data_IF_333347897922
#
_entry.id   IF_333347897922
#
_cell.length_a   1.000
_cell.length_b   1.000
_cell.length_c   1.000
_cell.angle_alpha   90.00
_cell.angle_beta   90.00
_cell.angle_gamma   90.00
#
_symmetry.space_group_name_H-M   'P 1'
#
loop_
_entity.id
_entity.type
_entity.pdbx_description
1 polymer ?
#
# COMPACT_ATOMS: atom_id res chain seq x y z
N UNK A 1 11.56 10.39 -16.80
CA UNK A 1 10.02 10.70 -15.46
C UNK A 1 10.01 9.65 -14.70
N UNK A 2 9.26 8.34 -15.05
CA UNK A 2 8.83 7.30 -14.54
C UNK A 2 10.22 7.06 -13.47
N UNK A 3 10.97 6.24 -13.72
CA UNK A 3 12.31 5.07 -13.48
C UNK A 3 12.79 6.01 -11.82
N UNK A 4 13.05 7.76 -12.15
CA UNK A 4 13.78 8.38 -11.08
C UNK A 4 12.82 8.18 -9.99
N UNK A 5 11.29 8.62 -10.44
CA UNK A 5 10.41 8.78 -9.37
C UNK A 5 10.17 7.31 -8.88
N UNK A 6 10.15 6.14 -9.22
CA UNK A 6 10.03 4.75 -9.10
C UNK A 6 11.00 4.54 -8.16
N UNK A 7 12.60 5.11 -8.05
CA UNK A 7 13.52 4.39 -7.21
C UNK A 7 13.61 5.00 -5.98
N UNK A 8 12.93 6.97 -5.91
CA UNK A 8 13.08 7.34 -5.20
C UNK A 8 11.79 6.75 -4.15
N UNK A 9 10.57 6.40 -4.62
CA UNK A 9 9.24 5.77 -4.18
C UNK A 9 10.01 4.98 -3.56
N UNK A 10 10.50 3.90 -3.89
CA UNK A 10 11.24 2.25 -3.61
C UNK A 10 12.03 2.70 -2.47
N UNK A 11 12.97 3.78 -2.80
CA UNK A 11 14.04 3.94 -1.31
C UNK A 11 12.90 4.75 -0.12
N UNK A 12 12.10 5.34 -0.31
CA UNK A 12 11.22 5.72 0.44
C UNK A 12 10.46 4.44 1.49
N UNK A 13 10.15 3.49 0.87
CA UNK A 13 9.63 2.13 1.84
C UNK A 13 10.60 1.90 2.18
N UNK A 14 12.19 1.08 1.60
CA UNK A 14 13.47 0.71 2.20
C UNK A 14 13.17 1.32 3.44
N UNK A 15 13.40 2.58 3.08
CA UNK A 15 14.76 3.41 4.16
C UNK A 15 13.28 3.72 5.48
N UNK A 16 12.28 3.64 5.56
CA UNK A 16 12.08 3.98 6.97
C UNK A 16 11.49 3.29 7.67
N UNK A 17 12.24 3.31 8.64
CA UNK A 17 11.84 3.06 10.30
C UNK A 17 10.92 1.75 10.51
N UNK A 18 9.57 2.60 10.24
CA UNK A 18 8.84 1.50 10.83
C UNK A 18 8.19 0.64 9.57
N UNK A 19 8.25 0.79 8.38
CA UNK A 19 8.18 -0.45 7.28
C UNK A 19 9.80 -1.53 7.70
N UNK A 20 10.35 -1.10 7.53
CA UNK A 20 11.58 -1.58 7.90
C UNK A 20 11.40 -2.66 9.13
N UNK A 21 10.93 -2.36 10.04
CA UNK A 21 10.49 -3.10 11.46
C UNK A 21 9.68 -3.89 11.02
N UNK A 22 8.62 -3.51 10.36
CA UNK A 22 7.20 -4.68 10.18
C UNK A 22 7.41 -5.99 9.35
N UNK A 23 8.98 -5.25 8.30
CA UNK A 23 8.79 -6.55 6.76
C UNK A 23 9.20 -7.64 7.63
N UNK A 24 10.21 -7.42 8.31
CA UNK A 24 11.01 -8.81 9.89
C UNK A 24 9.89 -9.43 10.75
N UNK A 25 8.72 -8.84 10.65
CA UNK A 25 8.05 -9.47 11.08
C UNK A 25 6.84 -10.16 10.33
N UNK A 26 6.52 -11.70 10.39
CA UNK A 26 5.09 -12.49 10.29
C UNK A 26 3.92 -11.78 11.21
N UNK A 27 3.43 -10.47 10.91
CA UNK A 27 2.46 -10.20 11.07
C UNK A 27 1.15 -9.79 9.85
N UNK A 28 0.00 -10.86 10.36
CA UNK A 28 -1.30 -10.54 9.57
C UNK A 28 -1.78 -9.51 9.00
N UNK A 29 -0.91 -8.11 9.80
CA UNK A 29 -1.12 -6.93 9.53
C UNK A 29 0.26 -6.57 7.67
N UNK A 30 0.92 -6.79 8.20
CA UNK A 30 2.11 -7.16 7.48
C UNK A 30 1.30 -7.70 5.70
N UNK A 31 0.61 -8.88 5.95
CA UNK A 31 -0.15 -9.47 4.40
C UNK A 31 -1.42 -8.42 4.28
N UNK A 32 -1.79 -8.07 4.86
CA UNK A 32 -3.28 -6.88 4.95
C UNK A 32 -2.39 -5.69 3.89
N UNK A 33 -1.45 -5.28 4.34
CA UNK A 33 -0.36 -4.44 3.65
C UNK A 33 -0.14 -4.57 2.33
N UNK A 34 0.29 -6.26 2.03
CA UNK A 34 0.64 -6.37 0.70
C UNK A 34 -0.77 -6.51 -0.14
N UNK A 35 -1.44 -7.20 0.43
CA UNK A 35 -2.72 -7.40 -0.30
C UNK A 35 -3.22 -5.68 -0.64
N UNK A 36 -3.51 -4.41 0.17
CA UNK A 36 -3.98 -3.81 -0.06
C UNK A 36 -3.34 -3.38 -1.27
N UNK A 37 -2.01 -2.89 -0.98
CA UNK A 37 -1.12 -2.72 -2.21
C UNK A 37 -1.44 -2.69 -3.85
N UNK A 38 -1.69 -4.69 -3.28
CA UNK A 38 -1.86 -5.56 -4.44
C UNK A 38 -2.53 -5.10 -5.13
N UNK A 39 -3.91 -5.14 -4.34
CA UNK A 39 -5.44 -4.87 -4.59
C UNK A 39 -5.67 -3.59 -5.22
N UNK A 40 -4.61 -2.50 -4.66
CA UNK A 40 -5.56 -1.61 -5.32
C UNK A 40 -4.83 -1.01 -6.81
N UNK A 41 -3.50 -1.87 -7.56
CA UNK A 41 -2.66 -1.63 -8.43
C UNK A 41 -3.67 -2.13 -9.40
N UNK A 42 -4.53 -3.29 -9.32
CA UNK A 42 -5.33 -4.15 -10.17
C UNK A 42 -6.48 -3.34 -10.19
N UNK A 43 -7.16 -2.84 -9.27
CA UNK A 43 -8.35 -2.11 -8.59
C UNK A 43 -8.06 -1.10 -10.20
N UNK A 44 -7.54 -0.29 -9.62
CA UNK A 44 -6.96 1.55 -10.38
C UNK A 44 -7.11 1.31 -12.08
N UNK A 45 -5.68 -0.15 -11.82
CA UNK A 45 -5.71 -0.19 -13.07
C UNK A 45 -7.14 -0.86 -14.18
N UNK A 46 -7.87 -1.47 -13.69
CA UNK A 46 -8.89 -1.91 -14.48
C UNK A 46 -10.17 -1.11 -14.37
N UNK A 47 -10.12 -0.18 -13.41
CA UNK A 47 -10.80 1.18 -13.87
C UNK A 47 -10.15 2.35 -14.77
N UNK A 48 -8.99 2.20 -14.88
CA UNK A 48 -8.58 3.18 -16.13
C UNK A 48 -8.66 2.38 -17.62
N UNK A 49 -8.27 1.20 -17.83
CA UNK A 49 -9.41 0.30 -19.00
C UNK A 49 -10.31 0.31 -19.23
N UNK A 50 -11.35 0.25 -17.76
CA UNK A 50 -12.90 0.48 -18.57
C UNK A 50 -13.31 1.58 -19.10
N UNK A 51 -12.10 2.99 -18.68
CA UNK A 51 -12.61 4.32 -19.26
C UNK A 51 -12.01 4.28 -20.77
N UNK A 52 -10.60 3.91 -21.27
CA UNK A 52 -10.17 3.86 -22.07
C UNK A 52 -11.24 3.12 -22.99
N UNK A 53 -11.23 1.98 -22.77
CA UNK A 53 -12.05 1.24 -23.81
C UNK A 53 -13.70 2.14 -23.70
N UNK A 54 -14.23 2.88 -23.37
CA UNK A 54 -15.51 3.57 -23.70
C UNK A 54 -15.03 4.49 -24.32
N UNK A 55 -13.75 5.01 -24.92
CA UNK A 55 -13.17 6.04 -25.51
C UNK A 55 -12.56 5.52 -26.76
N UNK A 56 -12.12 4.65 -27.16
CA UNK A 56 -11.71 3.79 -28.05
C UNK A 56 -12.72 2.81 -28.77
N UNK A 57 -13.81 2.74 -28.58
CA UNK A 57 -14.79 2.26 -29.43
C UNK A 57 -14.97 2.54 -30.88
N UNK A 58 -14.25 3.21 -31.38
CA UNK A 58 -13.88 3.86 -32.60
C UNK A 58 -12.64 3.99 -33.37
N UNK A 59 -11.98 3.59 -32.72
CA UNK A 59 -10.33 2.86 -33.64
C UNK A 59 -9.42 1.81 -33.04
N UNK A 60 -9.63 0.59 -33.94
CA UNK A 60 -8.52 -0.74 -34.00
C UNK A 60 -8.43 -1.35 -32.62
N UNK A 61 -8.89 -2.16 -32.75
CA UNK A 61 -8.17 -3.75 -32.14
C UNK A 61 -7.10 -4.00 -32.55
N UNK A 62 -6.00 -3.57 -31.86
CA UNK A 62 -4.62 -4.75 -31.88
C UNK A 62 -3.04 -4.60 -30.21
N UNK A 63 -3.77 -4.71 -29.43
CA UNK A 63 -2.42 -5.31 -29.07
C UNK A 63 -3.20 -6.33 -27.68
N UNK A 64 -3.34 -7.34 -27.39
CA UNK A 64 -3.84 -8.60 -26.36
C UNK A 64 -2.71 -8.23 -25.12
N UNK A 65 -3.09 -7.59 -24.67
CA UNK A 65 -2.65 -7.49 -23.24
C UNK A 65 -3.49 -7.79 -22.33
N UNK A 66 -3.37 -9.21 -21.57
CA UNK A 66 -4.29 -9.48 -20.49
C UNK A 66 -4.85 -8.57 -19.63
N UNK A 67 -5.83 -7.42 -19.66
CA UNK A 67 -6.72 -6.69 -19.07
C UNK A 67 -6.54 -7.66 -17.23
N UNK A 68 -5.99 -6.58 -16.65
CA UNK A 68 -6.07 -6.76 -15.20
C UNK A 68 -7.25 -7.00 -14.57
N UNK A 69 -8.18 -7.97 -15.11
CA UNK A 69 -9.65 -8.58 -14.39
C UNK A 69 -9.45 -7.61 -13.08
N UNK A 70 -10.85 -6.68 -13.14
CA UNK A 70 -11.52 -6.77 -12.14
C UNK A 70 -11.97 -7.26 -10.88
N UNK A 71 -12.17 -8.95 -11.32
CA UNK A 71 -12.37 -9.75 -10.37
C UNK A 71 -11.42 -10.02 -9.64
N UNK A 72 -10.01 -10.19 -10.20
CA UNK A 72 -8.84 -10.37 -9.66
C UNK A 72 -8.63 -9.39 -8.37
N UNK A 73 -8.76 -8.09 -8.62
CA UNK A 73 -9.21 -7.04 -7.46
C UNK A 73 -10.02 -7.43 -6.55
N UNK A 74 -11.33 -7.74 -6.76
CA UNK A 74 -12.36 -8.09 -5.83
C UNK A 74 -11.96 -9.12 -5.02
N UNK A 75 -11.14 -10.37 -5.78
CA UNK A 75 -10.66 -11.55 -5.18
C UNK A 75 -9.98 -11.32 -4.09
N UNK A 76 -8.92 -10.24 -4.49
CA UNK A 76 -7.94 -9.89 -3.74
C UNK A 76 -8.19 -8.67 -2.18
N UNK A 77 -9.47 -7.83 -2.35
CA UNK A 77 -10.18 -7.69 -1.53
C UNK A 77 -11.27 -8.13 -0.66
N UNK A 78 -11.33 -9.56 -1.08
CA UNK A 78 -12.64 -10.38 -0.19
C UNK A 78 -11.75 -11.07 0.93
N UNK A 79 -10.30 -11.29 0.13
CA UNK A 79 -9.30 -12.52 0.88
C UNK A 79 -8.67 -11.26 2.02
N UNK A 80 -8.49 -10.49 1.63
CA UNK A 80 -7.93 -9.37 2.36
C UNK A 80 -8.63 -8.98 3.73
N UNK A 81 -10.01 -8.55 3.46
CA UNK A 81 -11.17 -8.74 4.42
C UNK A 81 -11.61 -9.81 5.29
N UNK A 82 -11.12 -11.52 4.86
CA UNK A 82 -11.24 -12.30 5.38
C UNK A 82 -10.24 -12.84 6.23
N UNK A 83 -8.70 -12.64 5.87
CA UNK A 83 -7.54 -12.67 6.89
C UNK A 83 -7.98 -11.52 7.91
N UNK A 84 -8.32 -10.61 7.84
CA UNK A 84 -8.64 -9.19 8.35
C UNK A 84 -9.94 -8.34 8.01
N UNK A 85 -10.73 -8.14 8.75
CA UNK A 85 -12.09 -7.81 8.99
C UNK A 85 -11.75 -6.32 8.75
N UNK A 86 -11.05 -5.85 9.41
CA UNK A 86 -10.53 -4.45 9.53
C UNK A 86 -10.09 -3.82 8.24
N UNK A 87 -9.76 -4.65 7.36
CA UNK A 87 -9.66 -3.93 5.48
C UNK A 87 -10.85 -3.87 5.30
N UNK A 88 -12.05 -4.12 5.37
CA UNK A 88 -13.08 -3.52 5.06
C UNK A 88 -13.21 -2.11 5.16
N UNK A 89 -12.46 -1.61 5.57
CA UNK A 89 -12.63 0.27 5.93
C UNK A 89 -12.02 1.10 4.75
N UNK A 90 -10.99 0.21 3.94
CA UNK A 90 -10.07 0.53 3.40
C UNK A 90 -10.62 0.05 2.01
N UNK A 91 -11.15 -1.14 1.90
CA UNK A 91 -12.06 -1.85 0.49
C UNK A 91 -13.40 -0.84 0.56
N UNK A 92 -13.75 -0.62 1.28
CA UNK A 92 -15.57 0.03 1.40
C UNK A 92 -15.43 1.75 0.30
N UNK A 93 -14.27 2.40 0.62
CA UNK A 93 -13.74 3.52 0.50
C UNK A 93 -13.28 3.24 -1.24
N UNK A 94 -12.51 2.58 -1.52
CA UNK A 94 -12.28 2.06 -2.70
C UNK A 94 -13.31 1.75 -3.66
N UNK A 95 -14.50 0.28 -3.39
CA UNK A 95 -15.38 0.18 -3.87
C UNK A 95 -16.69 1.68 -3.75
N UNK A 96 -16.35 2.33 -2.67
CA UNK A 96 -17.73 3.60 -2.78
C UNK A 96 -17.59 4.59 -4.42
N UNK A 97 -15.96 4.97 -3.97
CA UNK A 97 -15.04 5.80 -5.57
C UNK A 97 -15.70 5.02 -6.36
N UNK A 98 -15.49 3.65 -6.39
CA UNK A 98 -15.89 2.99 -7.94
C UNK A 98 -17.22 2.82 -8.35
N UNK A 99 -17.86 2.98 -6.90
CA UNK A 99 -19.47 2.80 -7.58
C UNK A 99 -20.26 3.75 -8.07
N UNK A 100 -19.67 5.12 -7.56
CA UNK A 100 -20.01 6.26 -7.81
C UNK A 100 -19.79 6.66 -9.74
N UNK A 101 -18.69 5.79 -10.20
CA UNK A 101 -18.41 6.28 -11.11
C UNK A 101 -19.20 4.97 -12.47
N UNK A 102 -20.09 4.01 -12.06
CA UNK A 102 -20.26 3.19 -12.71
C UNK A 102 -21.82 3.31 -12.78
N UNK A 103 -22.28 2.77 -14.13
CA UNK A 103 -23.42 2.66 -14.74
C UNK A 103 -24.26 1.56 -14.23
N UNK A 104 -23.92 0.63 -14.19
CA UNK A 104 -24.57 -0.81 -14.33
C UNK A 104 -24.07 -1.11 -12.85
N UNK A 105 -24.84 -0.40 -11.82
CA UNK A 105 -24.43 -0.62 -9.96
C UNK A 105 -24.96 -2.06 -9.60
N UNK A 106 -26.75 -2.63 -9.94
CA UNK A 106 -27.02 -3.72 -9.71
C UNK A 106 -26.09 -4.85 -9.79
N UNK A 107 -25.84 -4.94 -11.37
CA UNK A 107 -25.44 -6.03 -12.19
C UNK A 107 -24.02 -6.36 -11.35
N UNK A 108 -23.24 -5.31 -11.14
CA UNK A 108 -21.77 -5.58 -10.16
C UNK A 108 -21.47 -5.81 -9.14
N UNK A 109 -22.91 -5.77 -8.33
CA UNK A 109 -23.01 -6.03 -6.78
C UNK A 109 -23.64 -7.78 -6.91
N UNK A 110 -24.74 -7.71 -7.48
CA UNK A 110 -25.25 -9.12 -7.52
C UNK A 110 -24.21 -10.23 -8.04
N UNK A 111 -23.34 -9.77 -9.58
CA UNK A 111 -22.72 -10.81 -10.08
C UNK A 111 -21.53 -10.86 -9.67
N UNK A 112 -20.83 -9.70 -9.63
CA UNK A 112 -19.39 -9.69 -8.90
C UNK A 112 -19.12 -9.74 -7.58
N UNK A 113 -19.57 -8.48 -6.37
CA UNK A 113 -19.10 -8.55 -5.36
C UNK A 113 -19.93 -9.63 -4.16
N UNK A 114 -21.16 -9.92 -4.81
CA UNK A 114 -21.84 -10.77 -3.36
C UNK A 114 -21.13 -12.52 -4.10
N UNK A 115 -20.72 -13.17 -5.39
CA UNK A 115 -20.51 -14.31 -5.53
C UNK A 115 -19.11 -14.11 -4.85
N UNK A 116 -18.47 -13.06 -5.48
CA UNK A 116 -16.78 -13.25 -4.86
C UNK A 116 -16.95 -13.37 -3.51
N UNK A 117 -17.54 -12.95 -2.45
CA UNK A 117 -17.79 -12.40 -1.07
C UNK A 117 -18.18 -13.60 -0.58
N UNK A 118 -19.03 -14.49 -0.93
CA UNK A 118 -19.45 -15.72 -0.35
C UNK A 118 -18.64 -16.49 -0.72
N UNK A 119 -17.87 -16.81 -1.72
CA UNK A 119 -16.77 -18.15 -2.04
C UNK A 119 -16.27 -18.03 -1.07
N UNK A 120 -15.20 -16.87 -1.03
CA UNK A 120 -13.97 -16.61 -0.18
C UNK A 120 -14.58 -16.78 1.14
N UNK A 121 -16.23 -16.06 1.84
CA UNK A 121 -16.38 -16.37 3.45
C UNK A 121 -16.68 -17.99 3.61
N UNK A 122 -17.17 -18.80 2.33
CA UNK A 122 -17.61 -20.29 2.63
C UNK A 122 -16.11 -20.89 2.75
N UNK A 123 -15.06 -20.37 1.71
CA UNK A 123 -13.47 -21.34 1.89
C UNK A 123 -13.01 -20.82 3.34
N UNK A 124 -13.08 -19.92 3.71
CA UNK A 124 -12.93 -19.47 5.08
C UNK A 124 -12.93 -20.16 6.20
N UNK A 125 -14.77 -19.77 6.69
CA UNK A 125 -15.56 -21.14 7.52
C UNK A 125 -15.13 -22.45 7.14
N UNK A 126 -15.09 -22.74 6.02
CA UNK A 126 -14.28 -24.13 5.97
C UNK A 126 -13.38 -24.79 6.52
N UNK A 127 -12.18 -23.78 6.40
CA UNK A 127 -10.74 -24.03 7.17
C UNK A 127 -11.14 -23.75 8.42
N UNK A 128 -11.91 -22.41 9.01
CA UNK A 128 -11.87 -22.27 10.39
C UNK A 128 -12.86 -23.77 11.19
N UNK A 129 -13.56 -23.94 10.41
CA UNK A 129 -14.23 -25.59 10.66
C UNK A 129 -13.50 -26.63 11.21
N UNK A 130 -12.88 -26.77 9.82
CA UNK A 130 -11.39 -28.02 9.87
C UNK A 130 -10.44 -27.36 10.95
N UNK A 131 -10.38 -27.02 11.26
CA UNK A 131 -9.13 -26.47 12.41
C UNK A 131 -9.79 -25.76 13.66
N UNK A 132 -10.48 -25.34 14.05
CA UNK A 132 -11.36 -25.47 15.27
C UNK A 132 -12.45 -26.74 15.74
N UNK A 133 -12.58 -27.36 14.83
CA UNK A 133 -13.37 -28.52 15.20
C UNK A 133 -14.96 -27.96 15.27
N UNK A 134 -15.33 -26.94 14.89
CA UNK A 134 -16.41 -26.52 15.30
C UNK A 134 -16.93 -25.52 14.42
N UNK A 135 -18.19 -24.87 14.02
CA UNK A 135 -18.86 -23.95 13.44
C UNK A 135 -18.66 -22.67 13.85
N UNK A 136 -17.62 -22.06 13.47
CA UNK A 136 -17.33 -20.94 14.01
C UNK A 136 -17.18 -19.71 12.51
N UNK A 137 -17.86 -18.77 12.52
CA UNK A 137 -17.44 -17.64 11.52
C UNK A 137 -17.00 -16.88 12.62
N UNK A 138 -15.81 -16.50 11.55
CA UNK A 138 -14.21 -16.09 12.43
C UNK A 138 -14.37 -14.13 12.17
N UNK A 139 -15.31 -13.73 11.30
CA UNK A 139 -15.24 -12.47 10.97
C UNK A 139 -16.46 -12.05 11.46
N UNK A 140 -17.47 -12.54 11.67
CA UNK A 140 -18.27 -12.29 12.71
C UNK A 140 -17.98 -12.56 14.32
N UNK A 141 -17.67 -12.97 14.77
CA UNK A 141 -17.12 -13.17 15.97
C UNK A 141 -15.97 -11.91 16.25
N UNK A 142 -15.59 -11.06 15.68
CA UNK A 142 -14.40 -10.94 15.51
C UNK A 142 -15.16 -9.16 15.45
N UNK A 143 -16.25 -9.09 14.35
CA UNK A 143 -17.45 -7.51 14.73
C UNK A 143 -18.15 -7.53 15.76
N UNK A 144 -18.66 -8.79 17.20
CA UNK A 144 -19.07 -9.12 17.52
C UNK A 144 -18.21 -8.33 18.68
N UNK A 145 -16.67 -8.94 18.97
CA UNK A 145 -15.97 -8.58 20.20
C UNK A 145 -15.02 -7.09 19.95
N UNK A 146 -15.10 -6.95 18.56
CA UNK A 146 -14.21 -5.15 18.79
C UNK A 146 -15.22 -4.17 18.39
N UNK A 147 -16.44 -4.26 17.68
CA UNK A 147 -17.19 -3.10 17.55
C UNK A 147 -18.56 -3.33 18.90
N UNK A 148 -19.34 -4.50 18.76
CA UNK A 148 -20.39 -4.55 19.79
C UNK A 148 -20.25 -4.45 21.25
N UNK A 149 -19.01 -5.31 21.61
CA UNK A 149 -18.59 -5.27 22.86
C UNK A 149 -17.47 -4.70 23.27
N UNK A 150 -17.32 -4.00 22.98
CA UNK A 150 -15.92 -2.97 23.04
C UNK A 150 -14.84 -3.64 23.48
N UNK A 151 -13.97 -4.73 23.05
CA UNK A 151 -13.49 -5.44 23.71
C UNK A 151 -11.91 -5.27 23.40
N UNK A 152 -11.58 -4.49 22.74
CA UNK A 152 -10.65 -3.51 22.43
C UNK A 152 -10.19 -2.91 23.29
N UNK A 153 -11.25 -1.63 24.01
CA UNK A 153 -10.88 -0.68 25.02
C UNK A 153 -10.22 -1.43 26.18
N UNK A 154 -10.28 -2.41 26.64
CA UNK A 154 -9.37 -3.24 27.57
C UNK A 154 -8.00 -3.47 27.80
N UNK A 155 -7.57 -3.43 26.29
CA UNK A 155 -6.17 -2.80 26.13
C UNK A 155 -5.56 -1.35 26.03
N UNK A 156 -6.76 -0.79 26.47
CA UNK A 156 -6.42 0.47 26.65
C UNK A 156 -7.04 1.94 25.27
N UNK A 157 -7.23 2.95 26.05
CA UNK A 157 -7.68 3.68 24.76
C UNK A 157 -6.60 5.14 24.50
N UNK A 158 -7.03 5.73 23.24
CA UNK A 158 -6.31 6.63 22.81
C UNK A 158 -7.51 8.28 22.78
N UNK A 159 -6.90 9.09 23.04
CA UNK A 159 -7.75 10.26 22.07
C UNK A 159 -7.79 9.94 20.69
N UNK A 160 -9.00 10.87 20.34
CA UNK A 160 -9.74 10.40 18.94
C UNK A 160 -8.28 11.05 18.11
N UNK A 161 -8.00 11.96 18.10
CA UNK A 161 -6.87 12.55 17.42
C UNK A 161 -5.36 12.07 17.28
N UNK A 162 -4.95 11.07 17.94
CA UNK A 162 -3.98 10.07 18.24
C UNK A 162 -3.37 9.90 16.87
N UNK A 163 -4.05 9.50 15.97
CA UNK A 163 -3.63 8.99 14.53
C UNK A 163 -2.89 9.80 13.64
N UNK A 164 -3.66 11.49 13.97
CA UNK A 164 -3.31 12.57 13.12
C UNK A 164 -2.02 13.31 14.11
N UNK A 165 -1.97 12.96 15.27
CA UNK A 165 -1.28 13.69 16.06
C UNK A 165 0.13 13.00 16.32
N UNK A 166 0.11 11.46 16.86
CA UNK A 166 1.29 10.91 17.25
C UNK A 166 1.50 9.30 16.33
N UNK A 167 0.53 8.58 16.37
CA UNK A 167 0.33 7.64 15.49
C UNK A 167 0.72 7.47 14.31
N UNK A 168 -0.01 8.30 13.12
CA UNK A 168 0.76 8.28 11.77
C UNK A 168 2.16 9.27 12.16
N UNK A 169 2.16 10.03 12.23
CA UNK A 169 3.50 10.96 12.03
C UNK A 169 4.24 10.46 12.70
N UNK A 170 4.56 9.25 13.74
CA UNK A 170 5.52 8.60 14.09
C UNK A 170 5.99 7.98 13.40
N UNK A 171 5.05 6.73 12.73
CA UNK A 171 5.39 5.97 11.75
C UNK A 171 5.96 6.29 10.45
N UNK A 172 5.10 7.48 9.79
CA UNK A 172 6.42 8.30 8.38
C UNK A 172 7.20 9.03 8.88
N UNK A 173 7.66 9.33 10.25
CA UNK A 173 8.63 10.19 10.96
C UNK A 173 9.05 11.07 9.94
N UNK A 174 10.38 10.97 9.39
CA UNK A 174 11.14 12.68 8.35
C UNK A 174 10.66 12.55 7.62
N UNK A 175 10.01 11.34 6.68
CA UNK A 175 9.06 11.33 5.74
C UNK A 175 8.17 12.20 5.51
N UNK A 176 7.54 12.65 7.01
CA UNK A 176 6.01 13.29 6.65
C UNK A 176 6.42 14.56 5.58
N UNK A 177 7.31 15.73 6.36
CA UNK A 177 7.11 16.74 5.22
C UNK A 177 7.19 16.44 3.94
N UNK A 178 7.73 15.65 3.20
CA UNK A 178 7.75 15.31 2.06
C UNK A 178 6.26 14.47 1.47
N UNK A 179 5.88 13.87 2.34
CA UNK A 179 4.30 13.10 2.08
C UNK A 179 3.85 14.27 1.89
N UNK A 180 3.30 15.05 2.69
CA UNK A 180 2.78 16.48 2.37
C UNK A 180 2.53 16.91 1.47
N UNK A 181 3.83 17.66 1.39
CA UNK A 181 4.70 18.63 -0.02
C UNK A 181 4.06 17.54 -1.20
N UNK A 182 4.26 15.89 -1.30
CA UNK A 182 3.93 15.03 -2.28
C UNK A 182 2.53 15.22 -2.30
N UNK A 183 1.39 14.96 -1.61
CA UNK A 183 0.07 15.43 -2.01
C UNK A 183 -0.47 16.35 -2.47
N UNK A 184 0.21 17.27 -1.92
CA UNK A 184 -0.22 18.57 -2.42
C UNK A 184 0.61 19.02 -3.61
N UNK A 185 1.72 18.60 -4.48
CA UNK A 185 2.16 18.56 -5.52
C UNK A 185 1.64 17.81 -6.70
N UNK A 186 1.20 16.38 -6.29
CA UNK A 186 0.72 15.64 -7.15
C UNK A 186 -0.70 15.40 -7.62
N UNK A 187 -1.59 16.29 -6.63
CA UNK A 187 -2.94 16.70 -6.67
C UNK A 187 -4.10 15.24 -7.05
N UNK A 188 -2.99 14.25 -5.89
CA UNK A 188 -4.23 12.92 -6.25
C UNK A 188 -5.02 12.71 -5.12
N UNK A 189 -6.35 13.16 -4.99
CA UNK A 189 -7.21 13.41 -4.30
C UNK A 189 -7.78 11.86 -3.47
N UNK A 190 -8.05 10.23 -4.77
CA UNK A 190 -8.41 9.58 -4.51
C UNK A 190 -7.52 8.89 -3.28
N UNK A 191 -6.14 8.48 -3.53
CA UNK A 191 -5.09 8.14 -2.90
C UNK A 191 -4.75 8.73 -1.68
N UNK A 192 -4.60 10.38 -1.29
CA UNK A 192 -4.86 11.30 -0.34
C UNK A 192 -6.11 10.58 0.90
N UNK A 193 -6.98 10.93 -0.16
CA UNK A 193 -8.30 10.62 0.84
C UNK A 193 -8.49 9.49 0.82
N UNK A 194 -8.10 8.18 0.81
CA UNK A 194 -8.12 7.27 1.05
C UNK A 194 -6.79 6.73 2.46
N UNK A 195 -6.00 7.41 2.00
CA UNK A 195 -4.97 7.34 4.21
C UNK A 195 -5.87 8.36 4.93
N UNK A 196 -6.30 9.25 4.24
CA UNK A 196 -7.21 10.37 5.69
C UNK A 196 -8.67 9.75 6.37
N UNK A 197 -9.20 8.70 5.20
CA UNK A 197 -10.60 7.98 5.32
C UNK A 197 -9.81 6.87 6.59
N UNK A 198 -9.19 6.20 5.85
CA UNK A 198 -8.56 5.07 6.76
C UNK A 198 -8.24 5.98 8.23
N UNK A 199 -7.50 6.80 8.19
CA UNK A 199 -7.05 7.64 9.35
C UNK A 199 -8.04 7.93 10.76
N UNK A 200 -9.51 8.27 9.41
CA UNK A 200 -10.74 9.03 10.48
C UNK A 200 -11.51 8.03 10.90
N UNK A 201 -11.69 6.66 10.35
CA UNK A 201 -12.76 5.72 10.57
C UNK A 201 -11.61 5.14 11.82
N UNK A 202 -10.73 4.77 11.82
CA UNK A 202 -9.59 4.19 12.84
C UNK A 202 -9.95 5.14 14.14
N UNK A 203 -9.75 6.22 13.87
CA UNK A 203 -10.04 7.54 14.91
C UNK A 203 -10.61 7.52 16.11
N UNK A 204 -12.07 7.03 15.15
CA UNK A 204 -13.29 7.09 16.18
C UNK A 204 -13.39 5.91 16.78
N UNK A 205 -12.13 4.77 16.63
CA UNK A 205 -12.76 3.78 17.62
C UNK A 205 -11.45 4.28 19.25
N UNK A 206 -11.85 3.46 20.26
CA UNK A 206 -11.46 3.92 21.60
C UNK A 206 -10.30 3.42 21.37
N UNK A 207 -9.73 1.94 21.05
CA UNK A 207 -8.16 1.65 21.27
C UNK A 207 -7.69 1.51 19.93
N UNK A 208 -6.76 2.31 19.77
CA UNK A 208 -5.51 2.47 18.49
C UNK A 208 -4.49 1.64 18.94
N UNK A 209 -4.11 1.60 17.69
CA UNK A 209 -2.41 0.89 17.57
C UNK A 209 -1.67 1.51 16.35
N UNK A 210 -0.43 1.09 15.99
CA UNK A 210 0.43 1.76 15.19
C UNK A 210 0.14 0.44 13.92
N UNK A 211 -0.18 -0.62 13.72
CA UNK A 211 -0.35 -1.52 13.00
C UNK A 211 -1.99 -1.66 12.51
N UNK A 212 -2.69 -1.50 13.10
CA UNK A 212 -3.77 -1.06 12.20
C UNK A 212 -4.32 0.10 11.16
N UNK A 213 -3.27 0.76 10.88
CA UNK A 213 -3.17 2.15 10.09
C UNK A 213 -1.82 1.63 8.99
N UNK A 214 -0.85 0.58 9.06
CA UNK A 214 -0.13 0.19 8.38
C UNK A 214 -0.64 0.10 7.32
N UNK A 215 -1.20 -0.57 6.27
CA UNK A 215 -1.76 -0.54 5.06
C UNK A 215 -1.79 0.94 4.35
N UNK A 216 -1.82 2.23 4.89
CA UNK A 216 -2.00 3.42 4.36
C UNK A 216 -0.34 3.81 4.16
N UNK A 217 0.42 3.11 5.08
CA UNK A 217 1.60 3.96 5.10
C UNK A 217 2.47 3.96 3.72
N UNK A 218 2.44 2.67 3.17
CA UNK A 218 3.06 2.91 1.69
C UNK A 218 2.92 3.79 0.74
N UNK A 219 1.52 4.28 1.26
CA UNK A 219 0.91 4.86 -0.10
C UNK A 219 1.32 6.20 0.95
N UNK A 220 1.41 6.79 1.81
CA UNK A 220 1.90 7.88 2.19
C UNK A 220 3.67 8.16 1.82
N UNK A 221 4.05 7.04 2.00
CA UNK A 221 5.43 7.09 1.37
C UNK A 221 6.00 7.14 -0.14
N UNK A 222 5.08 6.77 -0.82
CA UNK A 222 4.62 7.23 -2.45
C UNK A 222 4.61 8.33 -2.80
N UNK A 223 4.32 9.24 -2.36
CA UNK A 223 3.83 10.61 -2.09
C UNK A 223 5.09 11.20 -1.41
N UNK A 224 5.74 10.58 -0.57
CA UNK A 224 7.30 11.29 -0.36
C UNK A 224 8.04 11.26 -1.27
N UNK A 225 8.46 9.98 -1.70
CA UNK A 225 8.99 9.85 -3.08
C UNK A 225 8.69 10.73 -4.12
N UNK A 226 7.38 10.87 -4.53
CA UNK A 226 6.96 11.59 -5.61
C UNK A 226 7.38 13.17 -5.60
N UNK A 227 7.87 13.74 -4.25
CA UNK A 227 8.13 14.96 -3.60
C UNK A 227 9.83 15.16 -3.76
N UNK A 228 10.41 13.95 -3.44
CA UNK A 228 11.89 13.76 -3.54
C UNK A 228 12.16 14.08 -5.46
N UNK A 229 11.44 13.25 -6.05
CA UNK A 229 11.71 13.29 -7.37
C UNK A 229 11.32 14.73 -8.07
N UNK A 230 10.05 15.38 -7.40
CA UNK A 230 10.10 16.44 -8.02
C UNK A 230 11.44 17.63 -7.81
N UNK A 231 11.97 17.56 -6.44
CA UNK A 231 13.13 18.55 -6.41
C UNK A 231 14.01 17.87 -7.15
N UNK A 232 14.63 16.90 -7.38
CA UNK A 232 15.45 16.18 -8.38
C UNK A 232 15.71 16.98 -10.09
N UNK A 233 14.72 17.26 -10.21
CA UNK A 233 14.16 17.99 -11.36
C UNK A 233 13.89 19.25 -11.34
N UNK A 234 13.87 20.26 -10.63
CA UNK A 234 13.72 21.32 -10.14
C UNK A 234 15.52 22.12 -10.42
N UNK A 235 16.34 21.03 -10.59
CA UNK A 235 18.22 21.67 -10.62
C UNK A 235 18.51 21.58 -12.13
N UNK A 236 17.07 21.11 -12.91
CA UNK A 236 17.78 21.28 -14.23
C UNK A 236 17.53 22.78 -14.81
N UNK A 237 17.13 23.68 -14.20
CA UNK A 237 16.39 24.74 -14.58
C UNK A 237 17.15 26.03 -14.15
N UNK A 238 18.09 25.96 -12.93
CA UNK A 238 18.71 26.45 -12.14
C UNK A 238 20.47 26.11 -12.28
N UNK A 239 21.27 26.83 -13.47
CA UNK A 239 22.47 26.22 -14.15
C UNK A 239 23.58 26.36 -12.54
N UNK A 240 24.68 25.39 -12.78
CA UNK A 240 26.03 25.93 -12.30
C UNK A 240 26.22 26.29 -11.20
N UNK A 241 26.40 25.49 -10.17
CA UNK A 241 27.77 25.69 -9.07
C UNK A 241 28.03 24.23 -8.72
N UNK A 242 29.48 24.60 -9.10
CA UNK A 242 30.05 23.26 -8.88
C UNK A 242 30.52 23.55 -7.43
N UNK A 243 30.21 22.44 -6.25
CA UNK A 243 30.93 22.18 -5.20
C UNK A 243 29.92 22.39 -4.11
N UNK A 244 28.18 22.34 -4.44
CA UNK A 244 27.01 22.17 -2.80
C UNK A 244 26.60 20.74 -3.35
N UNK A 245 26.59 20.21 -2.30
CA UNK A 245 25.30 19.46 -2.08
C UNK A 245 24.03 19.74 -2.20
N UNK A 246 23.34 18.92 -3.32
CA UNK A 246 22.09 18.91 -4.09
C UNK A 246 20.82 18.98 -3.28
N UNK A 247 19.83 19.54 -3.22
CA UNK A 247 18.62 19.62 -1.98
C UNK A 247 18.09 18.16 -1.73
N UNK A 248 18.30 17.15 -2.64
CA UNK A 248 18.18 16.14 -2.89
C UNK A 248 18.96 15.13 -2.21
N UNK A 249 20.17 15.47 -2.47
CA UNK A 249 21.14 14.54 -1.27
C UNK A 249 20.84 15.14 -0.65
N UNK A 250 21.13 15.99 0.15
CA UNK A 250 20.77 16.49 1.89
C UNK A 250 19.44 16.06 2.27
N UNK A 251 18.50 16.21 1.41
CA UNK A 251 17.31 15.01 1.96
C UNK A 251 17.42 13.82 1.94
N UNK A 252 18.25 13.39 0.81
CA UNK A 252 18.50 11.70 1.22
C UNK A 252 19.45 11.61 2.35
N UNK A 253 20.24 12.23 2.58
CA UNK A 253 21.10 11.56 3.41
C UNK A 253 20.42 12.03 4.81
N UNK A 254 19.63 13.44 4.92
CA UNK A 254 18.85 12.73 6.37
C UNK A 254 17.77 12.19 6.40
N UNK A 255 16.93 11.69 5.52
CA UNK A 255 16.27 10.33 5.84
C UNK A 255 16.70 9.00 5.94
N UNK A 256 18.53 9.14 5.59
CA UNK A 256 18.84 7.69 5.93
C UNK A 256 19.66 7.99 7.48
N UNK A 257 20.16 9.31 7.68
CA UNK A 257 20.58 9.19 8.93
C UNK A 257 19.59 8.81 9.90
N UNK A 258 18.38 9.78 9.75
CA UNK A 258 17.70 9.54 10.79
C UNK A 258 16.65 7.97 10.59
N UNK A 259 16.19 7.44 10.12
CA UNK A 259 15.86 6.27 9.51
C UNK A 259 16.12 4.92 10.43
N UNK A 260 17.95 4.82 9.68
CA UNK A 260 18.65 3.72 9.45
C UNK A 260 18.82 3.51 10.97
N UNK A 261 19.49 4.28 11.65
CA UNK A 261 19.60 3.94 13.11
C UNK A 261 18.66 3.85 13.87
N UNK A 262 17.12 4.01 13.71
CA UNK A 262 16.09 4.31 14.71
C UNK A 262 15.77 2.41 13.52
N UNK A 263 15.44 2.21 12.79
CA UNK A 263 15.50 1.01 12.14
C UNK A 263 16.30 -0.11 12.43
N UNK A 264 17.34 0.38 12.80
CA UNK A 264 18.46 -0.78 13.41
C UNK A 264 18.60 -1.00 14.47
N UNK A 265 17.70 0.06 15.54
CA UNK A 265 17.97 -0.07 17.02
C UNK A 265 16.88 -0.91 17.42
N UNK A 266 14.92 -0.43 16.56
CA UNK A 266 13.94 -1.55 17.14
C UNK A 266 14.44 -2.88 16.72
N UNK A 267 15.07 -3.03 15.61
CA UNK A 267 15.26 -4.33 14.96
C UNK A 267 16.32 -5.29 15.71
N UNK A 268 17.05 -4.51 16.49
CA UNK A 268 18.29 -4.89 16.99
C UNK A 268 18.00 -5.63 18.60
N UNK A 269 17.62 -4.14 19.24
CA UNK A 269 17.72 -3.93 20.87
C UNK A 269 16.04 -4.30 20.76
N UNK A 270 15.17 -3.69 20.74
CA UNK A 270 13.64 -3.56 20.80
C UNK A 270 13.69 -4.63 20.36
N UNK A 271 13.76 -5.77 19.49
CA UNK A 271 13.24 -7.03 19.17
C UNK A 271 13.81 -8.29 19.76
N UNK A 272 14.55 -8.06 20.38
CA UNK A 272 15.23 -9.50 21.17
C UNK A 272 14.32 -10.54 21.72
N UNK A 273 13.25 -11.24 21.07
CA UNK A 273 13.24 -12.54 21.19
C UNK A 273 14.24 -13.27 19.77
N UNK A 274 15.24 -13.84 20.76
CA UNK A 274 15.99 -14.89 20.31
C UNK A 274 15.66 -16.35 19.18
N UNK A 275 16.60 -16.53 18.11
CA UNK A 275 17.85 -16.14 17.78
C UNK A 275 18.24 -15.58 16.69
N UNK A 276 19.28 -14.71 16.81
CA UNK A 276 20.05 -13.80 15.72
C UNK A 276 20.61 -15.30 14.66
N UNK A 277 19.60 -15.66 13.80
CA UNK A 277 19.91 -16.52 12.71
C UNK A 277 19.12 -15.72 11.30
N UNK A 278 19.80 -15.27 10.16
CA UNK A 278 19.26 -15.07 9.23
C UNK A 278 18.02 -13.73 8.58
N UNK A 279 18.74 -12.76 9.64
CA UNK A 279 17.88 -11.42 9.64
C UNK A 279 18.53 -10.84 8.21
N UNK A 280 19.67 -11.16 7.64
CA UNK A 280 20.37 -10.76 6.21
C UNK A 280 19.29 -11.22 5.44
N UNK A 281 19.17 -12.70 5.51
CA UNK A 281 18.76 -13.73 4.41
C UNK A 281 16.90 -13.74 4.29
N UNK A 282 16.67 -13.27 5.68
CA UNK A 282 15.15 -13.39 5.56
C UNK A 282 14.98 -11.78 5.07
N UNK A 283 15.67 -10.82 5.41
CA UNK A 283 16.02 -9.89 4.64
C UNK A 283 15.86 -9.61 2.82
N UNK A 284 16.65 -10.74 2.39
CA UNK A 284 17.33 -10.69 1.39
C UNK A 284 15.49 -11.11 0.84
N UNK A 285 15.51 -12.37 1.05
CA UNK A 285 13.90 -13.24 0.28
C UNK A 285 12.59 -12.20 0.70
N UNK A 286 12.21 -11.84 1.55
CA UNK A 286 11.20 -10.73 2.30
C UNK A 286 11.72 -9.71 1.23
N UNK A 287 12.52 -9.12 1.09
CA UNK A 287 12.68 -8.02 0.46
C UNK A 287 12.78 -8.23 -1.37
N UNK A 288 13.03 -9.27 -1.75
CA UNK A 288 12.65 -9.54 -3.23
C UNK A 288 11.51 -10.24 -3.45
N UNK A 289 10.49 -10.56 -2.52
CA UNK A 289 8.82 -10.70 -3.01
C UNK A 289 8.11 -9.43 -2.31
N UNK A 290 8.48 -8.57 -1.36
CA UNK A 290 7.98 -7.26 -1.35
C UNK A 290 8.54 -6.52 -1.77
N UNK A 291 9.63 -5.93 -2.42
CA UNK A 291 9.88 -5.09 -3.65
C UNK A 291 9.17 -5.29 -4.71
N UNK A 292 9.29 -6.79 -5.08
CA UNK A 292 8.91 -6.97 -6.61
C UNK A 292 6.94 -6.79 -6.47
N UNK A 293 6.43 -6.89 -5.41
CA UNK A 293 5.16 -7.11 -5.21
C UNK A 293 5.05 -5.20 -4.93
N UNK A 294 5.12 -4.76 -4.14
CA UNK A 294 5.15 -2.93 -3.92
C UNK A 294 5.50 -2.04 -5.65
N UNK A 295 7.05 -2.51 -6.19
CA UNK A 295 7.05 -2.07 -7.34
C UNK A 295 6.35 -2.39 -8.19
N UNK A 296 6.02 -3.56 -8.71
CA UNK A 296 5.04 -3.90 -9.86
C UNK A 296 3.37 -3.38 -9.17
N UNK A 297 3.16 -2.96 -8.31
CA UNK A 297 1.78 -2.94 -7.93
C UNK A 297 1.81 -0.90 -7.82
N UNK A 298 2.55 -0.65 -6.90
CA UNK A 298 2.73 0.78 -6.76
C UNK A 298 3.17 1.88 -7.87
N UNK A 299 3.96 1.48 -8.53
CA UNK A 299 4.71 1.96 -10.35
C UNK A 299 3.49 1.96 -11.04
N UNK A 300 2.48 1.39 -11.12
CA UNK A 300 1.54 1.62 -12.34
C UNK A 300 0.44 2.74 -11.25
N UNK A 301 -0.01 2.43 -10.13
CA UNK A 301 -1.53 3.15 -9.68
C UNK A 301 -1.04 4.83 -9.56
N UNK A 302 0.11 5.13 -9.30
CA UNK A 302 0.94 6.49 -9.55
C UNK A 302 0.97 7.09 -10.90
N UNK A 303 1.74 6.11 -12.05
CA UNK A 303 1.56 6.46 -13.18
C UNK A 303 0.31 6.83 -13.88
N UNK A 304 -0.64 5.77 -13.23
CA UNK A 304 -1.76 5.96 -14.42
C UNK A 304 -2.56 7.20 -13.67
N UNK A 305 -2.10 8.00 -12.57
CA UNK A 305 -2.93 8.94 -11.94
C UNK A 305 -2.83 10.02 -11.85
N UNK A 306 -1.55 10.58 -11.96
CA UNK A 306 -0.68 11.56 -11.86
C UNK A 306 -0.10 11.99 -13.21
N UNK A 307 -0.49 11.49 -14.22
CA UNK A 307 -0.47 11.57 -15.78
C UNK A 307 0.07 13.03 -16.19
N UNK A 308 1.47 13.02 -16.47
CA UNK A 308 1.76 14.03 -17.44
C UNK A 308 2.05 13.05 -18.45
N UNK A 309 2.04 12.65 -19.58
CA UNK A 309 1.54 11.98 -20.72
C UNK A 309 3.05 11.49 -20.68
N UNK A 310 3.71 10.49 -20.78
CA UNK A 310 4.71 9.18 -21.73
C UNK A 310 4.23 7.89 -21.24
N UNK A 311 3.47 7.10 -22.15
CA UNK A 311 2.91 6.08 -22.13
C UNK A 311 3.87 5.11 -22.78
N UNK A 312 4.87 4.97 -22.63
CA UNK A 312 6.38 4.60 -22.97
C UNK A 312 7.64 4.19 -22.09
N UNK A 313 7.46 3.17 -21.03
CA UNK A 313 7.91 2.38 -20.88
C UNK A 313 7.53 1.31 -19.62
N UNK A 314 7.12 0.13 -20.31
CA UNK A 314 7.10 -1.35 -20.14
C UNK A 314 8.20 -1.22 -20.32
N UNK A 315 9.32 -2.73 -19.74
CA UNK A 315 9.69 -3.54 -20.15
C UNK A 315 11.02 -3.07 -19.62
N UNK A 316 12.04 -3.04 -18.80
CA UNK A 316 13.34 -2.59 -18.49
C UNK A 316 13.61 -3.41 -17.08
N UNK A 317 12.55 -3.66 -16.32
CA UNK A 317 13.46 -3.92 -14.70
C UNK A 317 12.95 -5.39 -14.85
N UNK A 318 12.28 -5.93 -15.83
CA UNK A 318 12.08 -7.61 -15.58
C UNK A 318 13.17 -8.76 -16.53
N UNK A 319 13.69 -7.88 -17.35
CA UNK A 319 14.87 -8.67 -18.38
C UNK A 319 16.16 -9.31 -18.34
N UNK A 320 16.21 -9.20 -16.49
CA UNK A 320 17.64 -9.88 -16.50
C UNK A 320 17.59 -11.20 -16.87
N UNK A 321 18.05 -11.44 -18.04
CA UNK A 321 17.89 -13.04 -18.73
C UNK A 321 19.06 -13.60 -18.09
N UNK A 322 18.87 -14.73 -17.81
CA UNK A 322 20.32 -15.50 -17.12
C UNK A 322 21.23 -15.43 -17.89
N UNK A 323 22.49 -15.01 -18.64
CA UNK A 323 23.30 -15.09 -18.98
C UNK A 323 23.41 -16.62 -19.10
N UNK A 324 23.62 -17.78 -19.81
CA UNK A 324 23.69 -18.54 -20.12
C UNK A 324 25.72 -18.64 -20.55
N UNK A 325 26.23 -19.75 -19.36
CA UNK A 325 27.29 -19.85 -19.66
C UNK A 325 27.54 -20.30 -20.76
N UNK A 326 28.45 -19.86 -21.97
CA UNK A 326 29.71 -21.21 -22.66
C UNK A 326 30.80 -21.55 -21.86
#
# INVERSE_FOLDING_TARGET
>A
MSALTNCLQLFSQLVNWFMFFCITRTLSNSLETVLTVAGLYYWFAAIESSKATSIVSKQHAACEQSIPSRKVALLIAALSCAIRPTSAVTWLYVGLLDFIQMKSKCRFILLDVIPVGAIVLAVTTLLDWWMYGSWVIVPLNFLKFNLLSSGGDYYGTHVFHWYFTQGFPSMIWTFLPFALCGIVKSQEWRLSGLIAWVLGVYSILGHKEFRFVLPVLPLALMFSGYCLASMSQSKGKNQHRKGSLSRLQLSVILLVITNVPMALYMSLFHQVGFPYFNVFVLLYASMDHFCCLSIISIYPIFNIHCGRGEQKTLCIICQKKPMMEE
#
